data_IF_860541886091
#
_entry.id   IF_860541886091
#
_cell.length_a   1.000
_cell.length_b   1.000
_cell.length_c   1.000
_cell.angle_alpha   90.00
_cell.angle_beta   90.00
_cell.angle_gamma   90.00
#
_symmetry.space_group_name_H-M   'P 1'
#
loop_
_entity.id
_entity.type
_entity.pdbx_description
1 polymer ?
#
# COMPACT_ATOMS: atom_id res chain seq x y z
N UNK A 1 41.57 22.69 18.29
CA UNK A 1 40.51 22.17 17.09
C UNK A 1 39.30 21.83 18.06
N UNK A 2 37.73 22.17 17.35
CA UNK A 2 36.66 22.58 18.34
C UNK A 2 36.15 21.38 16.93
N UNK A 3 35.35 20.17 18.06
CA UNK A 3 34.99 19.22 17.25
C UNK A 3 33.68 19.38 17.50
N UNK A 4 32.52 19.90 16.70
CA UNK A 4 31.57 19.80 16.39
C UNK A 4 30.53 18.22 15.93
N UNK A 5 30.10 17.68 16.89
CA UNK A 5 29.70 16.11 16.78
C UNK A 5 28.39 16.05 16.95
N UNK A 6 27.39 16.56 15.86
CA UNK A 6 26.34 15.63 14.76
C UNK A 6 25.21 15.63 16.79
N UNK A 7 24.03 16.44 16.62
CA UNK A 7 22.28 16.45 17.22
C UNK A 7 22.04 15.48 15.96
N UNK A 8 21.93 14.09 17.06
CA UNK A 8 21.36 13.16 16.31
C UNK A 8 19.88 13.43 17.20
N UNK A 9 18.45 14.41 16.32
CA UNK A 9 17.11 14.06 16.63
C UNK A 9 16.93 12.90 16.23
N UNK A 10 16.18 11.77 16.92
CA UNK A 10 15.75 10.77 16.90
C UNK A 10 14.18 11.46 16.59
N UNK A 11 14.30 11.49 15.54
CA UNK A 11 12.49 11.67 15.17
C UNK A 11 11.63 10.26 16.26
N UNK A 12 11.01 10.77 17.15
CA UNK A 12 10.52 9.76 17.75
C UNK A 12 9.10 9.59 17.20
N UNK A 13 8.58 8.31 16.28
CA UNK A 13 7.50 8.23 16.26
C UNK A 13 6.46 8.36 16.85
N UNK A 14 5.47 9.51 16.47
CA UNK A 14 4.40 9.46 17.13
C UNK A 14 3.19 8.56 17.01
N UNK A 15 3.62 7.71 18.17
CA UNK A 15 2.49 6.17 17.84
C UNK A 15 1.86 6.55 19.32
N UNK A 16 0.27 7.20 18.13
CA UNK A 16 -0.77 7.82 19.11
C UNK A 16 -2.18 7.08 18.26
N UNK A 17 -2.17 7.97 17.25
CA UNK A 17 -3.66 7.23 16.12
C UNK A 17 -3.71 6.20 15.14
N UNK A 18 -2.15 6.28 14.35
CA UNK A 18 -1.97 5.55 13.20
C UNK A 18 -1.54 3.84 13.52
N UNK A 19 -1.92 3.61 14.68
CA UNK A 19 -1.89 1.89 14.77
C UNK A 19 -3.12 1.24 14.34
N UNK A 20 -4.58 1.67 14.11
CA UNK A 20 -5.22 1.13 13.14
C UNK A 20 -4.93 0.75 11.83
N UNK A 21 -5.48 1.77 11.31
CA UNK A 21 -4.73 1.82 9.92
C UNK A 21 -3.61 1.09 9.12
N UNK A 22 -2.22 1.53 10.33
CA UNK A 22 -1.12 0.48 9.79
C UNK A 22 -1.38 -0.98 9.86
N UNK A 23 -1.90 -1.02 10.97
CA UNK A 23 -2.00 -2.77 10.93
C UNK A 23 -3.34 -3.40 10.00
N UNK A 24 -4.38 -2.56 9.33
CA UNK A 24 -4.59 -2.65 8.77
C UNK A 24 -4.44 -2.94 6.80
N UNK A 25 -3.12 -2.34 7.05
CA UNK A 25 -2.87 -1.96 5.60
C UNK A 25 -1.24 -3.11 5.36
N UNK A 26 -1.16 -3.66 6.46
CA UNK A 26 -0.51 -4.94 7.05
C UNK A 26 -1.06 -5.98 6.98
N UNK A 27 -2.26 -6.12 7.52
CA UNK A 27 -3.16 -7.46 7.01
C UNK A 27 -3.50 -7.98 5.63
N UNK A 28 -3.92 -6.83 4.82
CA UNK A 28 -3.95 -6.76 3.51
C UNK A 28 -2.82 -7.21 2.74
N UNK A 29 -1.62 -6.64 3.26
CA UNK A 29 -0.41 -6.89 2.23
C UNK A 29 0.30 -8.47 2.40
N UNK A 30 -0.53 -8.36 3.67
CA UNK A 30 0.57 -10.31 4.38
C UNK A 30 -0.76 -10.79 3.36
N UNK A 31 -1.82 -10.97 3.12
CA UNK A 31 -2.84 -11.76 2.76
C UNK A 31 -2.36 -12.04 0.98
N UNK A 32 -1.98 -10.50 0.25
CA UNK A 32 -1.57 -10.87 -0.70
C UNK A 32 -0.26 -11.56 -0.62
N UNK A 33 0.68 -11.33 0.48
CA UNK A 33 1.86 -12.54 0.19
C UNK A 33 1.30 -13.88 0.09
N UNK A 34 0.29 -13.99 1.10
CA UNK A 34 -0.25 -15.53 1.19
C UNK A 34 -1.08 -16.20 -0.27
N UNK A 35 -1.71 -14.81 -0.64
CA UNK A 35 -2.39 -15.26 -1.89
C UNK A 35 -1.63 -16.44 -3.04
N UNK A 36 -0.24 -16.10 -3.19
CA UNK A 36 -0.31 -16.96 -4.65
C UNK A 36 0.27 -18.28 -4.06
N UNK A 37 0.28 -18.47 -2.58
CA UNK A 37 0.93 -19.90 -2.45
C UNK A 37 0.05 -20.83 -2.73
N UNK A 38 0.19 -22.20 -2.83
CA UNK A 38 -0.48 -23.04 -2.94
C UNK A 38 -1.05 -23.37 -1.63
N UNK A 39 -0.24 -23.54 -0.72
CA UNK A 39 -0.71 -24.09 0.60
C UNK A 39 -0.12 -22.59 1.52
N UNK A 40 -1.18 -21.39 2.02
CA UNK A 40 -1.34 -20.26 2.39
C UNK A 40 -0.69 -20.10 3.73
N UNK A 41 -0.71 -21.76 4.74
CA UNK A 41 -0.37 -21.99 5.79
C UNK A 41 1.39 -22.06 5.71
N UNK A 42 2.09 -22.45 4.28
CA UNK A 42 3.63 -22.84 4.07
C UNK A 42 3.98 -21.00 3.78
N UNK A 43 3.30 -20.49 4.08
CA UNK A 43 3.75 -19.05 3.79
C UNK A 43 4.42 -18.19 5.44
N UNK A 44 5.70 -18.15 5.98
CA UNK A 44 6.32 -17.63 7.16
C UNK A 44 6.25 -16.02 6.55
N UNK A 45 5.80 -15.04 8.06
CA UNK A 45 5.95 -13.65 7.28
C UNK A 45 6.82 -13.04 8.36
N UNK A 46 8.04 -12.97 7.54
CA UNK A 46 9.50 -12.19 8.81
C UNK A 46 9.13 -11.10 9.42
N UNK A 47 8.83 -10.26 8.52
CA UNK A 47 9.16 -8.55 8.54
C UNK A 47 7.73 -7.89 7.99
N UNK A 48 7.60 -6.94 8.39
CA UNK A 48 6.06 -6.13 7.82
C UNK A 48 6.51 -4.24 7.69
N UNK A 49 7.03 -3.72 7.52
CA UNK A 49 7.69 -1.79 7.22
C UNK A 49 6.61 -1.83 6.48
N UNK A 50 5.96 -0.21 6.96
CA UNK A 50 5.21 0.65 6.65
C UNK A 50 5.92 2.25 6.32
N UNK A 51 5.77 2.89 5.35
CA UNK A 51 6.59 4.12 4.89
C UNK A 51 5.25 4.71 4.54
N UNK A 52 5.30 6.03 4.24
CA UNK A 52 4.39 7.29 4.50
C UNK A 52 4.92 8.56 3.35
N UNK A 53 4.11 8.83 2.90
CA UNK A 53 4.91 10.37 1.95
C UNK A 53 3.54 10.79 1.53
N UNK A 54 3.12 12.26 1.81
CA UNK A 54 2.43 13.32 0.81
C UNK A 54 2.21 12.93 -0.67
N UNK A 55 1.34 13.16 -1.34
CA UNK A 55 1.61 13.08 -2.67
C UNK A 55 0.85 13.98 -3.42
N UNK A 56 1.30 15.04 -4.27
CA UNK A 56 0.47 15.62 -5.27
C UNK A 56 -0.17 15.14 -6.57
N UNK A 57 -1.27 15.56 -7.00
CA UNK A 57 -2.14 15.47 -7.97
C UNK A 57 -1.47 14.66 -8.73
N UNK A 58 -0.49 15.09 -9.85
CA UNK A 58 0.13 14.05 -10.56
C UNK A 58 0.44 12.94 -10.40
N UNK A 59 0.50 12.71 -8.96
CA UNK A 59 1.14 11.49 -7.99
C UNK A 59 -0.04 10.74 -7.99
N UNK A 60 -0.94 11.46 -7.78
CA UNK A 60 -2.12 10.67 -7.23
C UNK A 60 -2.94 10.00 -8.60
N UNK A 61 -2.93 11.10 -9.68
CA UNK A 61 -3.78 10.44 -10.68
C UNK A 61 -2.88 9.18 -11.68
N UNK A 62 -1.48 9.28 -11.23
CA UNK A 62 -0.32 7.91 -11.97
C UNK A 62 -0.46 6.94 -11.04
N UNK A 63 -1.10 6.87 -9.57
CA UNK A 63 -1.06 5.98 -8.90
C UNK A 63 -2.64 5.15 -9.00
N UNK A 64 -3.51 6.40 -9.05
CA UNK A 64 -5.13 6.11 -8.98
C UNK A 64 -5.52 5.70 -10.25
N UNK A 65 -5.64 6.34 -10.79
CA UNK A 65 -6.08 6.31 -12.31
C UNK A 65 -5.69 6.09 -13.55
N UNK A 66 -3.83 5.74 -13.30
CA UNK A 66 -3.09 5.41 -14.00
C UNK A 66 -2.63 6.80 -15.23
N UNK A 67 -3.99 7.42 -15.78
CA UNK A 67 -3.62 8.67 -16.47
C UNK A 67 -4.84 9.50 -16.65
N UNK A 68 -4.69 10.70 -16.91
CA UNK A 68 -5.99 11.46 -17.10
C UNK A 68 -6.72 11.35 -17.80
N UNK A 69 -6.33 10.72 -18.84
CA UNK A 69 -7.43 10.23 -20.21
C UNK A 69 -8.40 8.97 -19.32
N UNK A 70 -9.84 9.43 -19.19
CA UNK A 70 -11.18 8.48 -18.82
C UNK A 70 -11.02 9.21 -17.25
N UNK A 71 -11.05 10.02 -17.04
CA UNK A 71 -11.34 10.32 -15.30
C UNK A 71 -12.39 11.31 -15.56
N UNK A 72 -13.96 11.39 -15.56
CA UNK A 72 -14.62 12.26 -15.41
C UNK A 72 -15.04 13.31 -14.30
N UNK A 73 -15.44 14.36 -15.00
CA UNK A 73 -14.83 16.03 -14.87
C UNK A 73 -15.59 15.98 -13.46
N UNK A 74 -16.54 14.90 -12.86
CA UNK A 74 -16.88 15.06 -11.09
C UNK A 74 -15.65 14.77 -10.61
N UNK A 75 -15.05 13.70 -10.96
CA UNK A 75 -13.39 13.24 -10.36
C UNK A 75 -12.55 14.58 -10.12
N UNK A 76 -12.17 14.93 -11.39
CA UNK A 76 -11.54 15.97 -11.40
C UNK A 76 -12.14 17.53 -11.08
N UNK A 77 -13.30 17.39 -10.14
CA UNK A 77 -13.69 18.72 -9.46
C UNK A 77 -13.24 18.29 -8.52
N UNK A 78 -13.50 17.25 -8.01
CA UNK A 78 -13.20 16.55 -6.59
C UNK A 78 -11.54 16.81 -6.13
N UNK A 79 -10.92 16.12 -7.24
CA UNK A 79 -9.52 16.49 -7.06
C UNK A 79 -8.63 17.61 -6.89
N UNK A 80 -9.56 18.48 -7.79
CA UNK A 80 -9.22 20.22 -8.02
C UNK A 80 -9.67 20.72 -6.11
N UNK A 81 -10.60 20.06 -5.83
CA UNK A 81 -10.77 20.70 -4.18
C UNK A 81 -9.91 20.01 -3.16
N UNK A 82 -9.59 18.82 -3.57
CA UNK A 82 -8.76 18.10 -2.91
C UNK A 82 -7.25 18.53 -2.47
N UNK A 83 -6.76 18.89 -3.56
CA UNK A 83 -5.45 19.63 -3.85
C UNK A 83 -5.21 21.41 -3.96
N UNK A 84 -6.35 21.55 -3.63
CA UNK A 84 -6.05 23.34 -3.50
C UNK A 84 -5.19 23.60 -2.36
N UNK A 85 -4.38 24.65 -1.93
CA UNK A 85 -4.22 24.74 -1.15
C UNK A 85 -4.27 24.80 0.19
N UNK A 86 -6.14 24.91 0.78
CA UNK A 86 -6.56 24.64 1.72
C UNK A 86 -6.99 22.96 2.19
N UNK A 87 -6.90 22.20 1.27
CA UNK A 87 -7.23 20.91 1.07
C UNK A 87 -6.20 20.13 1.57
N UNK A 88 -6.67 18.58 2.24
CA UNK A 88 -5.81 17.69 3.10
C UNK A 88 -4.66 16.93 2.40
N UNK A 89 -4.90 17.02 0.36
CA UNK A 89 -4.03 16.61 -0.07
C UNK A 89 -4.55 14.68 -0.20
N UNK A 90 -3.74 14.31 -0.33
CA UNK A 90 -3.45 12.84 -0.45
C UNK A 90 -2.61 12.09 -0.04
N UNK A 91 -2.48 10.76 0.35
CA UNK A 91 -1.01 10.08 1.46
C UNK A 91 -1.01 8.67 0.69
N UNK A 92 0.00 8.64 0.27
CA UNK A 92 0.40 7.31 0.03
C UNK A 92 0.99 6.58 1.07
N UNK A 93 1.00 5.27 1.28
CA UNK A 93 1.22 4.47 1.86
C UNK A 93 2.16 3.40 1.21
N UNK A 94 2.86 2.90 1.48
CA UNK A 94 3.96 1.64 1.11
C UNK A 94 4.18 0.84 2.13
N UNK A 95 3.67 -0.19 1.83
CA UNK A 95 3.82 -1.86 2.96
C UNK A 95 4.61 -2.81 2.13
N UNK A 96 5.74 -2.91 2.77
CA UNK A 96 6.48 -3.92 2.15
C UNK A 96 6.38 -5.07 3.49
N UNK A 97 6.32 -6.29 3.14
CA UNK A 97 6.27 -7.71 3.42
C UNK A 97 7.42 -8.69 3.28
N UNK A 98 8.26 -8.93 3.91
CA UNK A 98 9.42 -9.77 4.10
C UNK A 98 8.32 -11.08 3.87
N UNK A 99 8.76 -12.27 3.08
CA UNK A 99 8.15 -13.22 3.63
C UNK A 99 9.06 -14.60 3.26
N UNK A 100 8.79 -16.10 3.41
CA UNK A 100 9.57 -17.43 2.88
C UNK A 100 7.98 -18.14 3.18
N UNK A 101 8.08 -18.92 1.79
CA UNK A 101 7.26 -20.01 1.41
C UNK A 101 7.83 -21.07 1.21
N UNK A 102 7.71 -21.99 2.42
CA UNK A 102 7.89 -23.47 2.09
C UNK A 102 7.25 -24.48 2.05
N UNK A 103 6.31 -23.76 0.87
CA UNK A 103 5.30 -25.47 0.49
C UNK A 103 6.20 -25.52 -1.02
N UNK A 104 7.30 -24.85 -1.64
CA UNK A 104 7.69 -26.14 -2.17
C UNK A 104 8.88 -26.75 -2.70
N UNK A 105 9.69 -27.26 -2.92
CA UNK A 105 10.94 -28.25 -3.19
C UNK A 105 11.96 -27.46 -2.55
N UNK A 106 12.39 -26.28 -3.07
CA UNK A 106 12.92 -25.74 -1.98
C UNK A 106 12.60 -24.51 -1.58
N UNK A 107 12.57 -23.76 -0.23
CA UNK A 107 12.19 -22.58 0.70
C UNK A 107 12.65 -21.73 -0.43
N UNK A 108 11.48 -20.68 -0.75
CA UNK A 108 12.33 -19.14 -0.96
C UNK A 108 11.63 -18.16 -0.20
N UNK A 109 12.32 -17.37 -0.25
CA UNK A 109 12.58 -16.00 0.65
C UNK A 109 11.92 -14.79 -0.84
N UNK A 110 10.88 -13.90 -0.22
CA UNK A 110 10.64 -12.90 -1.27
C UNK A 110 9.64 -11.88 -0.77
N UNK A 111 9.70 -10.62 -1.41
CA UNK A 111 8.62 -9.39 -0.75
C UNK A 111 7.52 -8.88 -1.50
N UNK A 112 6.48 -8.73 -0.50
CA UNK A 112 5.40 -8.14 -1.04
C UNK A 112 5.72 -7.08 -1.26
N UNK A 113 5.09 -6.09 -1.91
CA UNK A 113 5.14 -4.65 -1.88
C UNK A 113 3.82 -3.99 -1.87
N UNK A 114 2.90 -3.59 -1.35
CA UNK A 114 1.67 -2.94 -1.50
C UNK A 114 1.32 -1.35 -1.14
N UNK A 115 1.23 -0.71 -2.28
CA UNK A 115 0.90 0.93 -2.04
C UNK A 115 -0.98 1.15 -1.94
N UNK A 116 -0.88 1.78 -0.61
CA UNK A 116 -1.82 2.28 -0.88
C UNK A 116 -2.45 3.66 -0.95
N UNK A 117 -3.04 4.36 -0.99
CA UNK A 117 -3.56 5.45 -0.95
C UNK A 117 -4.70 6.27 0.46
N UNK A 118 -4.54 6.99 0.57
CA UNK A 118 -5.34 7.74 1.72
C UNK A 118 -6.00 8.98 0.76
N UNK A 119 -7.15 9.35 0.97
CA UNK A 119 -7.79 10.57 0.41
C UNK A 119 -9.47 10.72 1.53
N UNK A 120 -9.06 12.12 1.81
CA UNK A 120 -10.66 12.08 3.07
C UNK A 120 -10.67 10.87 4.13
N UNK A 121 -11.55 10.14 3.37
CA UNK A 121 -12.29 9.43 4.33
C UNK A 121 -11.13 7.43 3.59
N UNK A 122 -11.47 7.83 2.12
CA UNK A 122 -11.03 6.15 1.70
C UNK A 122 -9.57 6.18 2.05
N UNK A 123 -9.52 4.56 2.05
CA UNK A 123 -7.50 4.29 2.33
C UNK A 123 -8.20 2.89 1.27
N UNK A 124 -6.98 3.18 0.19
CA UNK A 124 -7.28 1.90 -0.97
C UNK A 124 -6.37 1.48 -1.34
N UNK A 125 -5.91 0.31 -1.55
CA UNK A 125 -5.07 -0.07 -2.51
C UNK A 125 -4.94 0.13 -3.66
N UNK A 126 -3.72 0.62 -4.47
CA UNK A 126 -3.66 0.98 -5.82
C UNK A 126 -2.98 0.51 -6.35
N UNK A 127 -1.64 -0.35 -5.60
CA UNK A 127 -1.20 -1.40 -6.89
C UNK A 127 -0.36 -2.35 -5.45
N UNK A 128 0.25 -3.69 -5.87
CA UNK A 128 0.99 -4.28 -5.35
C UNK A 128 1.78 -5.43 -6.18
N UNK A 129 2.71 -5.56 -5.94
CA UNK A 129 3.53 -6.07 -6.49
C UNK A 129 4.27 -7.87 -5.42
N UNK A 130 4.02 -8.83 -6.08
CA UNK A 130 4.75 -10.17 -5.82
C UNK A 130 5.12 -10.82 -6.37
N UNK A 131 6.01 -11.96 -6.10
CA UNK A 131 7.00 -13.32 -6.71
C UNK A 131 7.33 -12.34 -8.58
N UNK A 132 7.45 -11.44 -8.99
CA UNK A 132 7.73 -10.57 -9.89
C UNK A 132 6.46 -9.82 -10.74
N UNK A 133 5.19 -10.58 -10.23
CA UNK A 133 4.22 -9.83 -10.56
C UNK A 133 3.71 -8.66 -10.14
N UNK A 134 3.33 -7.78 -10.71
CA UNK A 134 2.63 -6.26 -10.74
C UNK A 134 1.81 -5.95 -11.18
N UNK A 135 0.22 -5.97 -10.19
CA UNK A 135 -1.10 -5.51 -10.17
C UNK A 135 -1.18 -3.97 -9.79
N UNK A 136 -1.39 -2.99 -11.12
CA UNK A 136 -2.27 -1.91 -11.19
C UNK A 136 -3.67 -1.95 -10.33
N UNK A 137 -3.80 -0.73 -10.02
CA UNK A 137 -5.37 -0.29 -9.39
C UNK A 137 -6.43 -1.34 -10.54
N UNK A 138 -5.88 -0.84 -12.01
CA UNK A 138 -7.33 -1.47 -13.39
C UNK A 138 -7.27 -3.07 -13.19
N UNK A 139 -6.24 -3.96 -12.27
CA UNK A 139 -6.24 -4.86 -12.20
C UNK A 139 -6.71 -5.91 -10.73
N UNK A 140 -6.64 -4.81 -9.83
CA UNK A 140 -7.19 -5.67 -8.37
C UNK A 140 -8.49 -6.73 -8.48
N UNK A 141 -9.13 -5.82 -8.92
CA UNK A 141 -10.52 -6.59 -8.97
C UNK A 141 -10.42 -8.42 -9.93
N UNK A 142 -9.55 -8.22 -11.18
CA UNK A 142 -9.52 -9.63 -11.62
C UNK A 142 -8.74 -10.56 -10.89
N UNK A 143 -7.98 -9.26 -10.82
CA UNK A 143 -6.74 -10.74 -9.75
C UNK A 143 -7.50 -10.78 -8.52
N UNK A 144 -8.36 -10.29 -7.24
CA UNK A 144 -9.19 -10.86 -6.71
C UNK A 144 -9.95 -12.11 -6.67
N UNK A 145 -10.29 -11.75 -7.86
CA UNK A 145 -10.95 -12.58 -8.78
C UNK A 145 -10.62 -14.22 -9.06
N UNK A 146 -9.12 -14.09 -9.23
CA UNK A 146 -8.96 -15.31 -9.82
C UNK A 146 -7.61 -15.68 -8.48
N UNK A 147 -7.57 -14.98 -7.40
CA UNK A 147 -7.10 -15.22 -6.78
C UNK A 147 -7.44 -14.98 -5.25
N UNK A 148 -6.89 -15.91 -3.87
CA UNK A 148 -8.10 -15.56 -2.74
C UNK A 148 -7.84 -13.64 -2.55
N UNK A 149 -9.25 -13.74 -2.31
CA UNK A 149 -9.23 -11.86 -1.51
C UNK A 149 -8.76 -11.77 -0.16
N UNK A 150 -8.11 -10.84 0.19
CA UNK A 150 -7.31 -11.00 1.78
C UNK A 150 -8.55 -10.39 2.47
N UNK A 151 -7.86 -10.32 3.96
CA UNK A 151 -9.48 -9.90 4.39
C UNK A 151 -9.34 -8.58 4.91
N UNK A 152 -10.32 -7.40 5.37
CA UNK A 152 -10.32 -6.34 5.43
C UNK A 152 -9.85 -5.19 4.00
N UNK A 153 -10.44 -5.93 2.78
CA UNK A 153 -10.41 -5.19 1.74
C UNK A 153 -11.55 -5.45 0.69
N UNK A 154 -12.64 -4.77 0.12
CA UNK A 154 -12.96 -5.10 -0.56
C UNK A 154 -12.59 -5.63 -1.92
N UNK A 155 -13.31 -5.60 -3.39
CA UNK A 155 -12.65 -6.74 -4.18
C UNK A 155 -12.28 -5.43 -5.24
N UNK A 156 -12.61 -4.25 -5.22
CA UNK A 156 -11.93 -3.14 -5.50
C UNK A 156 -11.18 -2.64 -5.02
N UNK A 157 -10.64 -2.81 -4.29
CA UNK A 157 -9.42 -2.50 -3.02
C UNK A 157 -9.23 -1.71 -2.03
N UNK A 158 -10.34 -1.23 -1.61
CA UNK A 158 -10.88 -0.04 -0.57
C UNK A 158 -11.18 -0.82 0.85
N UNK A 159 -10.25 -0.21 1.74
CA UNK A 159 -10.13 -0.92 3.03
C UNK A 159 -11.32 -0.55 3.85
N UNK A 160 -11.41 -1.47 4.48
CA UNK A 160 -13.38 -2.26 5.48
C UNK A 160 -12.14 -1.33 7.27
#
# INVERSE_FOLDING_TARGET
MKKVLAVLTCAMALTGCLGGEERKMKSVCEGIAKSQAANPKSVNLNEAAVTSREIGRADFVRNYYGTESGISESAKAVMDIMFAESGKGAKQYAVEVDYTDSGQVSPSRDKATCIFIKYGDELSLTSFSIKGISVGKEKIFDYFLLNNLPKGISSTGVLD
#
